data_IF_986785064403
#
_entry.id   IF_986785064403
#
_cell.length_a   1.000
_cell.length_b   1.000
_cell.length_c   1.000
_cell.angle_alpha   90.00
_cell.angle_beta   90.00
_cell.angle_gamma   90.00
#
_symmetry.space_group_name_H-M   'P 1'
#
loop_
_entity.id
_entity.type
_entity.pdbx_description
1 polymer ?
#
# COMPACT_ATOMS: atom_id res chain seq x y z
N UNK A 1 -18.61 43.05 2.61
CA UNK A 1 -18.92 42.56 3.45
C UNK A 1 -18.83 40.99 3.23
N UNK A 2 -18.46 40.50 2.19
CA UNK A 2 -18.90 39.25 1.51
C UNK A 2 -18.01 37.83 2.17
N UNK A 3 -16.61 38.08 2.70
CA UNK A 3 -15.90 37.47 4.18
C UNK A 3 -16.53 36.98 4.90
N UNK A 4 -17.08 37.84 6.15
CA UNK A 4 -18.10 38.10 6.94
C UNK A 4 -18.98 36.80 6.79
N UNK A 5 -19.72 36.85 5.36
CA UNK A 5 -20.79 35.98 5.45
C UNK A 5 -20.18 34.69 5.60
N UNK A 6 -19.07 34.40 5.17
CA UNK A 6 -18.44 32.83 4.87
C UNK A 6 -18.03 32.74 6.05
N UNK A 7 -17.51 33.23 7.28
CA UNK A 7 -16.97 32.52 8.85
C UNK A 7 -18.19 31.50 9.31
N UNK A 8 -17.85 30.82 9.41
CA UNK A 8 -18.90 29.60 10.35
C UNK A 8 -18.17 29.24 11.72
N UNK A 9 -18.39 28.78 12.43
CA UNK A 9 -18.42 27.69 14.14
C UNK A 9 -17.59 28.86 14.54
N UNK A 10 -16.38 28.38 15.15
CA UNK A 10 -15.77 29.18 15.76
C UNK A 10 -14.94 30.48 15.87
N UNK A 11 -14.73 30.53 13.61
CA UNK A 11 -14.58 31.64 12.78
C UNK A 11 -15.24 32.69 13.24
N UNK A 12 -16.81 32.55 13.02
CA UNK A 12 -17.85 33.22 13.30
C UNK A 12 -17.79 33.91 14.56
N UNK A 13 -17.94 32.73 16.11
CA UNK A 13 -17.52 33.20 17.19
C UNK A 13 -16.47 34.45 17.64
N UNK A 14 -15.50 33.99 17.05
CA UNK A 14 -14.36 35.01 17.33
C UNK A 14 -14.48 36.35 16.69
N UNK A 15 -15.05 36.65 15.38
CA UNK A 15 -15.42 37.47 14.96
C UNK A 15 -16.44 38.86 15.50
N UNK A 16 -17.36 37.77 16.18
CA UNK A 16 -18.71 38.47 17.38
C UNK A 16 -18.00 38.70 18.49
N UNK A 17 -17.02 37.97 19.16
CA UNK A 17 -16.65 38.15 20.26
C UNK A 17 -16.20 39.99 20.42
N UNK A 18 -15.85 40.36 19.54
CA UNK A 18 -14.98 42.49 19.36
C UNK A 18 -15.97 42.58 18.52
N UNK A 19 -16.80 43.65 19.29
CA UNK A 19 -17.48 44.24 18.32
C UNK A 19 -16.62 45.75 17.40
N UNK A 20 -15.45 45.57 17.33
CA UNK A 20 -14.44 46.48 16.63
C UNK A 20 -14.02 45.58 15.76
N UNK A 21 -13.93 44.27 15.54
CA UNK A 21 -12.93 43.47 14.37
C UNK A 21 -13.97 43.44 13.11
N UNK A 22 -15.40 43.91 13.18
CA UNK A 22 -16.48 43.91 12.17
C UNK A 22 -16.45 45.68 11.40
N UNK A 23 -15.21 46.16 11.96
CA UNK A 23 -15.03 47.48 10.90
C UNK A 23 -13.69 47.51 10.91
N UNK A 24 -12.75 46.60 11.15
CA UNK A 24 -11.50 46.51 10.55
C UNK A 24 -11.70 46.23 8.83
N UNK A 25 -10.59 46.48 8.18
CA UNK A 25 -9.91 46.50 6.55
C UNK A 25 -10.45 44.81 6.57
N UNK A 26 -10.54 44.47 5.12
CA UNK A 26 -10.70 42.71 4.57
C UNK A 26 -8.98 42.12 5.38
N UNK A 27 -7.83 43.16 4.94
CA UNK A 27 -6.93 42.55 5.01
C UNK A 27 -6.33 42.17 6.76
N UNK A 28 -6.50 42.97 7.19
CA UNK A 28 -6.03 43.26 8.78
C UNK A 28 -7.33 41.26 9.40
N UNK A 29 -8.37 41.58 9.17
CA UNK A 29 -9.32 40.32 9.34
C UNK A 29 -8.97 39.09 9.11
N UNK A 30 -8.06 39.21 7.82
CA UNK A 30 -7.47 37.92 6.94
C UNK A 30 -6.32 37.78 7.56
N UNK A 31 -5.25 38.56 8.15
CA UNK A 31 -4.03 38.62 9.13
C UNK A 31 -4.44 38.04 10.12
N UNK A 32 -5.61 38.56 10.84
CA UNK A 32 -5.92 38.19 12.15
C UNK A 32 -6.40 36.88 12.19
N UNK A 33 -7.37 36.53 11.53
CA UNK A 33 -7.85 34.93 10.79
C UNK A 33 -6.69 34.31 10.31
N UNK A 34 -5.74 34.36 10.00
CA UNK A 34 -4.77 33.48 10.30
C UNK A 34 -3.79 33.79 11.23
N UNK A 35 -3.17 33.70 11.86
CA UNK A 35 -2.92 34.35 12.86
C UNK A 35 -3.69 33.67 14.11
N UNK A 36 -4.86 33.22 14.06
CA UNK A 36 -5.81 32.80 15.09
C UNK A 36 -6.14 31.99 14.77
N UNK A 37 -6.61 30.64 13.76
CA UNK A 37 -7.02 29.67 13.07
C UNK A 37 -5.98 28.67 11.87
N UNK A 38 -5.02 29.42 11.83
CA UNK A 38 -3.78 28.89 11.01
C UNK A 38 -3.62 28.11 11.84
N UNK A 39 -3.54 26.49 12.03
CA UNK A 39 -2.76 25.85 12.70
C UNK A 39 -1.52 25.23 11.69
N UNK A 40 -0.63 26.38 12.03
CA UNK A 40 0.71 25.91 10.73
C UNK A 40 1.47 24.45 11.88
N UNK A 41 1.01 23.35 10.82
CA UNK A 41 1.76 22.51 11.01
C UNK A 41 3.26 22.93 11.51
N UNK A 42 3.61 21.93 12.34
CA UNK A 42 5.50 22.10 12.16
C UNK A 42 5.87 21.17 10.94
N UNK A 43 7.18 21.85 10.44
CA UNK A 43 8.18 21.46 9.90
C UNK A 43 7.94 20.08 9.68
N UNK A 44 8.18 19.43 10.97
CA UNK A 44 8.37 18.28 11.46
C UNK A 44 6.92 17.07 11.06
N UNK A 45 5.45 17.96 11.44
CA UNK A 45 4.25 17.40 11.30
C UNK A 45 4.25 17.25 9.51
N UNK A 46 4.23 18.22 8.98
CA UNK A 46 4.32 17.96 7.53
C UNK A 46 5.27 16.87 7.04
N UNK A 47 6.65 16.98 7.55
CA UNK A 47 7.60 15.91 7.25
C UNK A 47 7.01 14.27 7.28
N UNK A 48 6.51 14.36 8.34
CA UNK A 48 6.01 13.36 8.74
C UNK A 48 4.58 12.44 8.42
N UNK A 49 3.73 13.85 7.71
CA UNK A 49 2.35 13.28 6.81
C UNK A 49 2.85 13.17 5.38
N UNK A 50 3.95 13.57 4.66
CA UNK A 50 4.55 13.73 3.64
C UNK A 50 5.05 12.27 3.32
N UNK A 51 5.68 11.68 4.53
CA UNK A 51 6.35 10.22 4.58
C UNK A 51 5.41 9.15 5.04
N UNK A 52 4.12 9.73 5.66
CA UNK A 52 2.89 8.63 5.99
C UNK A 52 2.17 8.10 4.65
N UNK A 53 2.11 9.33 3.54
CA UNK A 53 0.90 9.04 2.92
C UNK A 53 1.65 7.91 1.90
N UNK A 54 0.92 6.74 1.72
CA UNK A 54 0.81 5.64 1.32
C UNK A 54 -0.26 5.53 -0.19
N UNK A 55 -0.35 4.96 -1.09
CA UNK A 55 -1.41 4.64 -2.00
C UNK A 55 -2.49 3.67 -1.30
N UNK A 56 -3.57 4.17 -1.47
CA UNK A 56 -4.46 2.73 -0.71
C UNK A 56 -5.29 2.11 -2.34
N UNK A 57 -5.68 0.76 -2.28
CA UNK A 57 -6.07 0.50 -2.91
C UNK A 57 -7.65 0.73 -3.46
N UNK A 58 -8.34 1.76 -2.65
CA UNK A 58 -9.60 2.24 -2.98
C UNK A 58 -8.87 3.79 -3.62
N UNK A 59 -8.37 4.15 -4.02
CA UNK A 59 -8.15 5.19 -4.87
C UNK A 59 -7.37 4.87 -6.12
N UNK A 60 -7.04 5.84 -7.16
CA UNK A 60 -7.08 5.55 -8.21
C UNK A 60 -4.55 6.57 -7.46
N UNK A 61 -3.75 6.09 -8.29
CA UNK A 61 -2.44 6.35 -8.01
C UNK A 61 -2.07 7.95 -8.73
N UNK A 62 -3.46 8.57 -9.46
CA UNK A 62 -2.90 9.74 -9.45
C UNK A 62 -3.10 10.57 -8.97
N UNK A 63 -4.34 10.17 -7.91
CA UNK A 63 -5.03 10.89 -6.28
C UNK A 63 -3.69 10.92 -5.29
N UNK A 64 -3.06 10.21 -4.99
CA UNK A 64 -2.00 9.66 -4.15
C UNK A 64 -0.66 10.51 -5.13
N UNK A 65 -0.39 10.54 -6.21
CA UNK A 65 0.78 11.29 -6.89
C UNK A 65 0.45 12.62 -6.38
N UNK A 66 -0.96 13.04 -7.09
CA UNK A 66 -0.97 14.74 -6.93
C UNK A 66 -0.80 14.80 -5.35
N UNK A 67 -1.73 14.09 -4.39
CA UNK A 67 -1.15 14.37 -2.48
C UNK A 67 0.10 14.32 -2.22
N UNK A 68 0.82 13.33 -2.78
CA UNK A 68 2.41 13.06 -2.08
C UNK A 68 3.35 14.47 -2.91
N UNK A 69 3.00 14.88 -3.77
CA UNK A 69 3.73 16.28 -4.46
C UNK A 69 3.24 17.80 -4.05
N UNK A 70 1.76 17.51 -3.19
CA UNK A 70 1.04 18.51 -2.68
C UNK A 70 1.86 19.05 -1.60
N UNK A 71 2.33 17.56 -0.26
CA UNK A 71 2.82 17.75 0.88
C UNK A 71 4.45 18.05 0.66
N UNK A 72 5.01 17.34 -0.62
CA UNK A 72 6.76 17.95 -0.94
C UNK A 72 6.41 19.28 -0.62
N UNK A 73 5.86 19.78 -1.63
CA UNK A 73 5.84 21.57 -2.01
C UNK A 73 6.10 22.38 -0.72
N UNK A 74 5.58 21.87 1.03
CA UNK A 74 5.20 22.50 1.74
C UNK A 74 6.49 22.44 2.68
N UNK A 75 7.38 21.14 2.12
CA UNK A 75 8.53 21.17 3.07
C UNK A 75 9.70 21.02 2.50
N UNK A 76 9.78 21.53 0.88
CA UNK A 76 10.99 22.28 0.05
C UNK A 76 12.03 21.26 -0.01
N UNK A 77 11.64 19.57 -0.27
CA UNK A 77 12.10 18.38 -0.87
C UNK A 77 12.95 18.22 -2.34
N UNK A 78 14.26 17.64 -2.16
CA UNK A 78 14.53 17.51 -3.80
C UNK A 78 13.95 16.41 -4.86
N UNK A 79 14.45 16.31 -5.74
CA UNK A 79 13.93 15.81 -6.64
C UNK A 79 14.49 13.93 -6.49
N UNK A 80 15.71 14.21 -6.05
CA UNK A 80 15.78 12.29 -5.44
C UNK A 80 14.92 11.93 -4.69
N UNK A 81 15.19 12.62 -3.42
CA UNK A 81 14.14 12.38 -2.45
C UNK A 81 12.58 12.52 -2.48
N UNK A 82 11.99 13.51 -3.61
CA UNK A 82 11.08 12.68 -4.10
C UNK A 82 9.90 11.67 -4.99
N UNK A 83 11.13 11.57 -5.72
CA UNK A 83 11.39 10.35 -6.49
C UNK A 83 11.22 9.15 -5.46
N UNK A 84 12.21 8.62 -4.62
CA UNK A 84 12.06 7.76 -3.80
C UNK A 84 10.98 7.82 -2.68
N UNK A 85 10.72 8.71 -2.15
CA UNK A 85 9.40 8.80 -1.31
C UNK A 85 8.27 8.15 -1.94
N UNK A 86 8.22 8.76 -3.14
CA UNK A 86 6.94 8.30 -4.37
C UNK A 86 6.98 6.66 -4.26
N UNK A 87 7.85 6.55 -3.96
CA UNK A 87 8.05 4.95 -4.51
C UNK A 87 7.86 4.34 -3.18
N UNK A 88 8.39 4.27 -1.95
CA UNK A 88 8.31 4.37 -1.25
C UNK A 88 6.80 3.92 -0.59
N UNK A 89 5.68 5.03 -0.63
CA UNK A 89 4.83 5.02 -0.80
C UNK A 89 3.50 3.70 -1.44
N UNK A 90 4.45 3.30 -2.44
CA UNK A 90 3.59 2.00 -2.67
C UNK A 90 3.99 0.89 -2.06
N UNK A 91 2.60 0.25 -1.35
CA UNK A 91 2.60 -0.66 -0.43
C UNK A 91 2.99 -2.24 -0.90
N UNK A 92 2.56 -1.79 -2.31
CA UNK A 92 2.92 -3.31 -2.74
C UNK A 92 4.80 -3.71 -3.00
N UNK A 93 5.59 -4.55 -2.60
CA UNK A 93 7.00 -4.74 -2.91
C UNK A 93 7.22 -4.55 -4.66
N UNK A 94 6.63 -5.66 -4.92
CA UNK A 94 6.45 -6.06 -6.24
C UNK A 94 6.48 -5.10 -7.36
N UNK A 95 5.61 -3.73 -7.39
CA UNK A 95 5.58 -2.79 -7.35
C UNK A 95 6.29 -1.65 -7.26
N UNK A 96 7.00 -1.47 -5.87
CA UNK A 96 8.17 -0.55 -5.64
C UNK A 96 9.45 -1.51 -6.24
N UNK A 97 9.88 -2.68 -6.05
CA UNK A 97 11.12 -3.05 -7.01
C UNK A 97 10.53 -2.85 -8.85
N UNK A 98 9.91 -2.64 -9.41
CA UNK A 98 9.03 -2.87 -10.78
C UNK A 98 9.91 -1.17 -10.72
N UNK A 99 9.37 -0.35 -9.91
CA UNK A 99 9.48 0.90 -10.12
C UNK A 99 10.86 1.74 -9.89
N UNK A 100 11.49 0.69 -9.31
CA UNK A 100 13.49 1.10 -8.89
C UNK A 100 14.03 0.71 -9.96
N UNK A 101 13.76 -0.39 -10.58
CA UNK A 101 14.36 -1.87 -11.60
C UNK A 101 14.33 -0.31 -13.01
N UNK A 102 12.96 0.40 -13.09
CA UNK A 102 12.88 0.54 -14.35
C UNK A 102 13.26 1.93 -14.13
N UNK A 103 13.77 2.82 -12.93
CA UNK A 103 14.68 3.55 -13.22
C UNK A 103 13.99 5.15 -13.54
N UNK A 104 13.23 5.57 -13.04
CA UNK A 104 12.01 6.75 -13.52
C UNK A 104 13.35 7.97 -12.74
N UNK A 105 13.71 9.03 -13.61
CA UNK A 105 13.99 10.11 -13.93
C UNK A 105 13.09 11.09 -13.19
N UNK A 106 11.74 11.10 -13.21
CA UNK A 106 10.96 12.33 -13.48
C UNK A 106 9.41 11.99 -12.73
N UNK A 107 9.11 12.67 -11.73
CA UNK A 107 8.10 12.21 -11.31
C UNK A 107 6.77 11.90 -12.34
N UNK A 108 6.65 12.24 -13.14
CA UNK A 108 5.35 12.46 -14.11
C UNK A 108 5.74 10.86 -14.61
N UNK A 109 6.90 10.04 -14.54
CA UNK A 109 7.10 9.18 -15.08
C UNK A 109 6.09 8.41 -14.62
N UNK A 110 6.41 8.21 -13.36
CA UNK A 110 5.75 7.50 -12.28
C UNK A 110 4.20 7.82 -12.29
N UNK A 111 4.06 9.02 -12.27
CA UNK A 111 1.83 8.96 -12.71
C UNK A 111 1.74 7.92 -14.15
N UNK A 112 2.83 8.31 -14.92
CA UNK A 112 2.02 7.37 -16.59
C UNK A 112 2.13 6.33 -15.90
N UNK A 113 3.53 5.49 -16.16
CA UNK A 113 3.20 4.54 -15.77
C UNK A 113 2.19 3.22 -15.03
N UNK A 114 1.49 4.45 -13.84
CA UNK A 114 1.17 3.55 -12.67
C UNK A 114 -0.87 4.19 -12.74
N UNK A 115 -0.55 4.63 -14.35
CA UNK A 115 -1.98 5.43 -14.49
C UNK A 115 -3.20 4.14 -13.97
N UNK A 116 -2.76 3.09 -14.98
CA UNK A 116 -3.43 1.71 -15.05
C UNK A 116 -3.62 0.62 -14.32
N UNK A 117 -2.19 0.97 -13.04
CA UNK A 117 -2.62 -0.08 -12.15
C UNK A 117 -3.42 0.12 -11.03
N UNK A 118 -4.01 -1.25 -10.50
CA UNK A 118 -4.32 -1.36 -9.09
C UNK A 118 -3.77 -2.11 -8.05
N UNK A 119 -4.14 -1.92 -6.53
CA UNK A 119 -3.74 -2.21 -5.88
C UNK A 119 -4.48 -3.51 -6.03
N UNK A 120 -4.26 -4.64 -5.18
CA UNK A 120 -5.37 -6.13 -5.12
C UNK A 120 -6.08 -5.26 -3.57
N UNK A 121 -7.17 -5.60 -3.46
CA UNK A 121 -8.10 -5.35 -2.33
C UNK A 121 -7.32 -6.71 -1.10
N UNK A 122 -7.19 -6.34 -0.44
CA UNK A 122 -6.96 -7.44 0.49
C UNK A 122 -8.08 -7.98 0.79
N UNK A 123 -8.82 -8.93 0.16
CA UNK A 123 -9.82 -9.48 0.72
C UNK A 123 -10.18 -10.03 2.23
N UNK A 124 -11.11 -9.17 3.52
CA UNK A 124 -10.58 -9.91 5.12
C UNK A 124 -10.96 -11.48 4.79
N UNK A 125 -10.11 -12.10 5.37
CA UNK A 125 -10.64 -13.27 5.47
C UNK A 125 -11.78 -13.57 6.16
N UNK A 126 -13.02 -14.07 5.69
CA UNK A 126 -13.83 -14.24 6.26
C UNK A 126 -13.89 -15.79 6.63
N UNK A 127 -13.52 -16.67 7.42
CA UNK A 127 -13.78 -17.83 7.90
C UNK A 127 -14.10 -18.52 6.12
N UNK A 128 -13.80 -19.46 5.93
CA UNK A 128 -13.83 -21.22 5.42
C UNK A 128 -13.32 -21.82 5.23
N UNK A 129 -12.55 -22.59 6.17
CA UNK A 129 -12.68 -23.84 6.42
C UNK A 129 -13.21 -24.99 5.54
N UNK A 130 -12.74 -25.54 5.17
CA UNK A 130 -13.35 -27.27 4.56
C UNK A 130 -14.63 -26.88 3.33
N UNK A 131 -13.85 -27.12 2.68
CA UNK A 131 -14.59 -28.21 1.41
C UNK A 131 -14.72 -27.96 0.21
N UNK A 132 -13.06 -28.53 -0.38
CA UNK A 132 -12.92 -28.24 -1.96
C UNK A 132 -13.72 -29.69 -2.56
N UNK A 133 -15.05 -30.01 -2.48
CA UNK A 133 -15.70 -30.96 -3.44
C UNK A 133 -15.25 -30.79 -4.57
N UNK A 134 -14.65 -31.84 -5.64
CA UNK A 134 -14.15 -32.19 -6.17
C UNK A 134 -14.98 -31.51 -7.93
N UNK A 135 -14.10 -31.60 -9.30
CA UNK A 135 -14.39 -31.86 -10.03
C UNK A 135 -12.97 -32.38 -11.10
N UNK A 136 -12.31 -33.34 -10.93
CA UNK A 136 -12.57 -34.56 -11.98
C UNK A 136 -11.45 -34.00 -13.06
N UNK A 137 -10.10 -35.11 -12.87
CA UNK A 137 -9.39 -35.39 -14.43
C UNK A 137 -8.95 -34.61 -15.17
N UNK A 138 -6.98 -34.38 -15.43
CA UNK A 138 -6.39 -33.88 -16.24
C UNK A 138 -5.06 -34.24 -16.14
N UNK A 139 -4.44 -35.04 -16.24
CA UNK A 139 -2.79 -34.77 -16.14
C UNK A 139 -2.52 -34.08 -16.98
N UNK A 140 -1.24 -33.06 -15.81
CA UNK A 140 -0.46 -31.95 -15.98
C UNK A 140 0.99 -32.52 -15.20
N UNK A 141 1.63 -33.74 -16.05
CA UNK A 141 2.77 -33.88 -15.27
C UNK A 141 3.78 -32.81 -15.29
N UNK A 142 3.38 -32.39 -13.66
CA UNK A 142 4.84 -32.06 -13.05
C UNK A 142 6.34 -33.04 -12.77
N UNK A 143 7.01 -32.84 -13.93
CA UNK A 143 8.05 -33.73 -14.13
C UNK A 143 9.00 -33.79 -12.93
N UNK A 144 8.97 -32.97 -11.84
CA UNK A 144 9.81 -33.00 -10.90
C UNK A 144 8.92 -33.60 -9.63
N UNK A 145 8.32 -33.17 -9.51
CA UNK A 145 7.14 -33.85 -7.98
C UNK A 145 7.85 -35.37 -7.99
N UNK A 146 8.02 -35.74 -6.82
CA UNK A 146 8.94 -37.03 -6.43
C UNK A 146 7.62 -37.25 -5.13
N UNK A 147 7.51 -38.68 -5.55
CA UNK A 147 6.31 -39.12 -4.55
C UNK A 147 6.76 -39.71 -3.39
N UNK A 148 6.38 -38.54 -2.00
CA UNK A 148 7.20 -38.68 -0.23
C UNK A 148 7.12 -40.60 -0.11
N UNK A 149 6.38 -41.57 -0.50
CA UNK A 149 6.00 -42.81 -0.14
C UNK A 149 7.61 -43.39 -0.35
N UNK A 150 7.64 -43.09 -2.01
CA UNK A 150 8.69 -44.47 -2.56
C UNK A 150 10.13 -43.50 -3.45
N UNK A 151 9.90 -42.40 -3.55
CA UNK A 151 10.62 -41.13 -3.62
C UNK A 151 10.34 -41.25 -5.98
N UNK A 152 9.58 -42.02 -6.55
CA UNK A 152 9.15 -42.04 -7.77
C UNK A 152 8.57 -40.77 -8.37
N UNK A 153 8.97 -40.43 -9.42
CA UNK A 153 8.46 -39.28 -10.13
C UNK A 153 6.84 -39.45 -10.36
N UNK A 154 6.21 -38.42 -10.84
CA UNK A 154 4.92 -38.55 -11.55
C UNK A 154 3.37 -38.56 -11.21
N UNK A 155 3.59 -38.87 -9.50
CA UNK A 155 2.70 -39.05 -8.86
C UNK A 155 2.29 -38.70 -7.16
N UNK A 156 1.55 -37.92 -6.61
CA UNK A 156 1.34 -37.94 -4.97
C UNK A 156 1.54 -39.19 -4.16
N UNK A 157 1.86 -39.11 -3.04
CA UNK A 157 2.11 -39.55 -2.14
C UNK A 157 0.52 -41.12 -1.82
N UNK A 158 -0.40 -40.01 -1.73
CA UNK A 158 -2.03 -40.55 -1.58
C UNK A 158 -2.18 -41.05 -2.97
N UNK A 159 -1.53 -41.00 -4.05
CA UNK A 159 -1.61 -42.13 -5.29
C UNK A 159 -0.77 -43.13 -5.37
N UNK A 160 0.36 -43.15 -4.43
CA UNK A 160 1.02 -44.29 -4.45
C UNK A 160 0.33 -45.37 -4.34
N UNK A 161 0.55 -46.67 -5.34
CA UNK A 161 0.42 -47.84 -5.30
C UNK A 161 0.81 -48.91 -4.45
N UNK A 162 2.52 -48.26 -3.83
CA UNK A 162 3.07 -48.92 -2.72
C UNK A 162 3.25 -49.08 -1.23
N UNK A 163 2.79 -49.78 -0.69
CA UNK A 163 2.75 -50.00 0.57
C UNK A 163 3.04 -48.43 1.62
N UNK A 164 2.52 -48.60 2.76
CA UNK A 164 2.92 -47.48 3.11
C UNK A 164 4.37 -47.46 3.70
N UNK A 165 4.88 -46.71 3.88
CA UNK A 165 6.22 -46.50 4.42
C UNK A 165 6.32 -46.42 5.95
N UNK A 166 7.50 -46.69 6.72
CA UNK A 166 7.32 -45.96 7.88
C UNK A 166 8.01 -44.61 8.01
N UNK A 167 7.41 -43.86 8.86
CA UNK A 167 8.02 -42.33 8.62
C UNK A 167 9.45 -42.74 9.54
N UNK A 168 10.34 -41.84 8.06
CA UNK A 168 11.78 -41.97 8.79
C UNK A 168 12.60 -43.17 7.94
N UNK A 169 11.86 -44.40 7.55
CA UNK A 169 12.69 -45.38 7.10
C UNK A 169 13.46 -45.22 5.38
N UNK A 170 14.16 -45.93 5.03
CA UNK A 170 14.71 -45.55 3.56
C UNK A 170 13.65 -45.34 2.23
N UNK A 171 13.55 -44.42 1.53
CA UNK A 171 12.70 -45.03 -0.05
C UNK A 171 12.90 -46.01 -0.41
N UNK A 172 13.87 -46.69 -0.83
CA UNK A 172 13.98 -47.89 -1.88
C UNK A 172 14.05 -49.28 -1.19
N UNK A 173 14.03 -49.05 0.39
CA UNK A 173 14.61 -50.85 0.59
C UNK A 173 13.45 -50.60 2.46
N UNK A 174 13.13 -49.59 2.74
CA UNK A 174 12.19 -49.71 3.97
C UNK A 174 13.19 -49.71 5.33
N UNK A 175 14.37 -49.98 5.01
CA UNK A 175 15.23 -49.98 6.68
C UNK A 175 15.42 -48.41 7.10
N UNK A 176 16.02 -48.12 8.66
CA UNK A 176 16.48 -46.78 9.04
C UNK A 176 17.97 -47.00 8.86
N UNK A 177 18.22 -45.95 9.05
CA UNK A 177 20.03 -45.54 9.37
C UNK A 177 20.49 -45.15 7.80
N UNK A 178 19.51 -44.99 6.34
CA UNK A 178 19.53 -44.57 5.65
C UNK A 178 18.79 -43.73 4.67
N UNK A 179 19.03 -42.99 3.90
CA UNK A 179 18.31 -42.01 2.73
C UNK A 179 18.57 -42.20 1.40
N UNK A 180 17.31 -42.34 0.73
CA UNK A 180 17.72 -42.45 -0.99
C UNK A 180 17.43 -41.51 -1.62
#
# INVERSE_FOLDING_TARGET
MLLIAKLKGNAQRWLHASATRILESTDQLCEQLILTFEVKMSKGEMRNAFQKREWHPDEKFAVYFEDKVMLANDINIDLEELLENIIEGIPAPALRNQARIQCFSEPMQNLRAFSEVRLPKHKTAVHQSSSSKHLTGGGAANKDLRCANCNSKGHFARECLKPKREPGSCYACGAFGHFV
#
